data_IF_033755652543
#
_entry.id   IF_033755652543
#
_cell.length_a   1.000
_cell.length_b   1.000
_cell.length_c   1.000
_cell.angle_alpha   90.00
_cell.angle_beta   90.00
_cell.angle_gamma   90.00
#
_symmetry.space_group_name_H-M   'P 1'
#
loop_
_entity.id
_entity.type
_entity.pdbx_description
1 polymer ?
#
# COMPACT_ATOMS: atom_id res chain seq x y z
N UNK A 1 1.42 19.18 6.91
CA UNK A 1 0.19 19.28 8.19
C UNK A 1 -0.49 20.63 8.15
N UNK A 2 -2.05 20.28 7.88
CA UNK A 2 -2.44 21.96 8.15
C UNK A 2 -3.23 21.67 9.28
N UNK A 3 -3.77 22.39 10.18
CA UNK A 3 -4.59 22.22 11.13
C UNK A 3 -5.31 23.49 11.34
N UNK A 4 -7.20 23.45 11.36
CA UNK A 4 -7.65 24.47 11.64
C UNK A 4 -8.70 23.91 13.28
N UNK A 5 -8.68 25.07 14.38
CA UNK A 5 -9.22 24.83 15.33
C UNK A 5 -10.10 26.24 15.43
N UNK A 6 -11.66 25.92 16.00
CA UNK A 6 -12.56 27.09 15.85
C UNK A 6 -13.23 26.40 17.19
N UNK A 7 -13.24 27.24 18.27
CA UNK A 7 -14.06 26.96 19.23
C UNK A 7 -15.57 28.07 18.98
N UNK A 8 -16.74 26.82 19.10
CA UNK A 8 -17.87 27.15 19.19
C UNK A 8 -18.60 27.66 20.31
N UNK A 9 -18.03 27.42 21.79
CA UNK A 9 -18.74 28.34 22.66
C UNK A 9 -17.67 27.49 23.97
N UNK A 10 -18.04 28.05 25.38
CA UNK A 10 -16.92 27.32 26.38
C UNK A 10 -16.97 26.49 26.75
N UNK A 11 -17.67 25.43 26.06
CA UNK A 11 -17.79 24.12 26.26
C UNK A 11 -17.35 23.48 24.94
N UNK A 12 -17.90 23.91 23.87
CA UNK A 12 -17.43 22.87 22.44
C UNK A 12 -16.66 23.95 21.77
N UNK A 13 -15.68 23.33 21.52
CA UNK A 13 -14.76 23.21 20.23
C UNK A 13 -14.87 22.47 18.97
N UNK A 14 -14.32 22.44 17.73
CA UNK A 14 -13.95 21.56 17.05
C UNK A 14 -12.44 21.76 16.14
N UNK A 15 -12.28 20.85 15.69
CA UNK A 15 -10.82 20.78 14.95
C UNK A 15 -11.01 19.80 13.81
N UNK A 16 -10.31 20.57 12.53
CA UNK A 16 -10.03 20.23 11.54
C UNK A 16 -8.80 19.85 11.07
N UNK A 17 -8.05 18.75 10.47
CA UNK A 17 -6.55 18.69 10.62
C UNK A 17 -6.54 17.64 9.19
N UNK A 18 -5.60 18.33 8.19
CA UNK A 18 -5.25 17.08 7.05
C UNK A 18 -3.49 17.12 7.64
N UNK A 19 -3.17 15.82 7.86
CA UNK A 19 -2.10 14.97 7.69
C UNK A 19 -1.74 14.07 6.63
N UNK A 20 -0.35 14.29 6.16
CA UNK A 20 0.24 12.94 5.59
C UNK A 20 1.01 11.90 6.63
N UNK A 21 0.29 11.07 6.65
CA UNK A 21 0.76 10.22 7.70
C UNK A 21 1.71 8.74 7.14
N UNK A 22 2.00 8.31 6.08
CA UNK A 22 2.58 7.75 5.32
C UNK A 22 2.99 8.27 4.15
N UNK A 23 4.00 7.95 3.54
CA UNK A 23 4.56 8.70 2.22
C UNK A 23 5.93 7.39 2.46
N UNK A 24 5.85 6.72 1.08
CA UNK A 24 6.76 6.23 0.90
C UNK A 24 7.30 6.08 -0.91
N UNK A 25 8.27 6.24 -1.15
CA UNK A 25 8.44 6.54 -2.28
C UNK A 25 10.06 5.65 -2.69
N UNK A 26 10.16 4.71 -3.60
CA UNK A 26 11.57 4.13 -3.99
C UNK A 26 11.25 3.89 -5.12
N UNK A 27 12.29 4.00 -5.61
CA UNK A 27 12.34 4.27 -7.52
C UNK A 27 13.80 3.64 -7.58
N UNK A 28 13.88 2.99 -8.90
CA UNK A 28 14.88 1.97 -9.30
C UNK A 28 15.12 2.32 -10.83
N UNK A 29 16.09 2.29 -11.09
CA UNK A 29 16.35 2.83 -12.73
C UNK A 29 16.02 1.02 -13.49
N UNK A 30 14.97 1.43 -14.32
CA UNK A 30 14.06 0.25 -14.88
C UNK A 30 15.09 -0.80 -15.85
N UNK A 31 16.66 -0.44 -16.00
CA UNK A 31 17.77 -1.65 -16.69
C UNK A 31 18.24 -1.82 -15.14
N UNK A 32 17.92 -1.66 -13.92
CA UNK A 32 18.75 -2.09 -12.91
C UNK A 32 18.58 -3.39 -13.14
N UNK A 33 20.08 -4.45 -12.53
CA UNK A 33 19.99 -5.87 -12.73
C UNK A 33 18.83 -6.57 -11.70
N UNK A 34 18.72 -5.79 -10.52
CA UNK A 34 18.47 -6.37 -9.41
C UNK A 34 16.40 -5.96 -9.34
N UNK A 35 15.76 -5.28 -10.59
CA UNK A 35 14.78 -4.74 -10.73
C UNK A 35 13.66 -5.53 -10.29
N UNK A 36 13.79 -7.17 -10.54
CA UNK A 36 13.08 -8.11 -9.97
C UNK A 36 12.42 -8.04 -8.48
N UNK A 37 13.36 -7.65 -8.07
CA UNK A 37 13.24 -7.25 -6.22
C UNK A 37 13.13 -5.62 -6.15
N UNK A 38 13.44 -5.04 -7.07
CA UNK A 38 13.65 -3.24 -6.64
C UNK A 38 12.64 -2.72 -7.47
N UNK A 39 12.58 -1.72 -8.22
CA UNK A 39 11.56 -1.01 -9.25
C UNK A 39 11.23 -0.14 -8.41
N UNK A 40 9.79 0.23 -8.67
CA UNK A 40 8.84 1.51 -8.27
C UNK A 40 8.22 1.24 -7.14
N UNK A 41 8.19 1.97 -5.99
CA UNK A 41 6.91 1.73 -5.15
C UNK A 41 6.70 2.95 -4.84
N UNK A 42 5.42 3.56 -5.09
CA UNK A 42 4.93 4.79 -4.23
C UNK A 42 3.73 4.38 -3.50
N UNK A 43 3.73 4.74 -2.24
CA UNK A 43 2.37 4.50 -1.44
C UNK A 43 2.46 6.31 -0.59
N UNK A 44 1.32 6.52 -1.10
CA UNK A 44 0.65 8.06 -0.17
C UNK A 44 -0.48 7.68 0.90
N UNK A 45 -0.70 8.20 1.71
CA UNK A 45 -1.91 8.36 2.45
C UNK A 45 -1.92 10.03 3.41
N UNK A 46 -2.61 10.41 3.04
CA UNK A 46 -3.58 11.67 3.48
C UNK A 46 -5.04 11.56 4.51
N UNK A 47 -4.37 11.94 5.44
CA UNK A 47 -5.37 11.74 6.49
C UNK A 47 -6.52 13.20 7.09
N UNK A 48 -7.76 13.14 6.60
CA UNK A 48 -8.75 14.08 6.92
C UNK A 48 -9.18 13.53 8.36
N UNK A 49 -9.01 14.62 9.22
CA UNK A 49 -9.56 14.61 10.53
C UNK A 49 -10.60 15.16 10.98
N UNK A 50 -11.42 15.31 11.52
CA UNK A 50 -12.38 15.91 11.56
C UNK A 50 -12.66 15.71 13.35
N UNK A 51 -12.83 16.40 14.58
CA UNK A 51 -13.17 16.28 15.75
C UNK A 51 -13.71 17.46 16.03
N UNK A 52 -13.97 16.25 17.28
CA UNK A 52 -14.90 17.82 18.56
C UNK A 52 -14.66 17.45 19.55
N UNK A 53 -14.71 18.45 20.61
CA UNK A 53 -14.44 18.58 21.79
C UNK A 53 -16.07 19.23 23.11
N UNK A 54 -16.04 18.06 23.84
CA UNK A 54 -16.95 19.24 24.78
C UNK A 54 -16.51 18.92 26.59
N UNK A 55 -16.22 20.36 27.07
CA UNK A 55 -16.17 20.38 28.15
C UNK A 55 -17.23 20.55 29.38
N UNK A 56 -17.92 19.20 29.91
CA UNK A 56 -18.46 18.89 30.65
C UNK A 56 -18.69 19.90 31.88
N UNK A 57 -16.86 20.36 32.92
CA UNK A 57 -17.07 20.69 33.55
C UNK A 57 -15.53 21.02 33.99
N UNK A 58 -14.90 21.52 35.04
CA UNK A 58 -13.50 21.74 35.44
C UNK A 58 -12.72 20.88 35.30
N UNK A 59 -13.76 19.28 35.45
CA UNK A 59 -12.55 18.13 35.79
C UNK A 59 -12.84 17.38 34.85
N UNK A 60 -13.41 17.35 33.45
CA UNK A 60 -13.86 16.49 32.76
C UNK A 60 -14.17 17.45 31.36
N UNK A 61 -13.70 16.27 30.40
CA UNK A 61 -13.66 16.76 28.87
C UNK A 61 -13.78 15.49 27.95
N UNK A 62 -14.46 15.83 26.63
CA UNK A 62 -14.44 14.60 26.25
C UNK A 62 -14.09 14.95 24.70
N UNK A 63 -13.45 14.20 23.91
CA UNK A 63 -13.05 14.24 22.45
C UNK A 63 -13.97 13.15 21.58
N UNK A 64 -14.50 13.36 20.49
CA UNK A 64 -14.86 12.39 19.84
C UNK A 64 -14.01 12.93 18.15
N UNK A 65 -13.70 12.00 17.15
CA UNK A 65 -13.03 12.48 15.96
C UNK A 65 -13.31 11.18 14.88
N UNK A 66 -13.45 11.77 13.90
CA UNK A 66 -13.64 10.92 12.59
C UNK A 66 -12.46 11.78 11.80
N UNK A 67 -11.77 10.13 11.48
CA UNK A 67 -10.97 10.50 10.29
C UNK A 67 -11.32 9.75 8.93
N UNK A 68 -11.08 10.53 7.85
CA UNK A 68 -11.17 9.70 6.16
C UNK A 68 -9.56 9.61 6.03
N UNK A 69 -8.94 8.68 5.19
CA UNK A 69 -7.76 8.23 4.99
C UNK A 69 -8.24 7.90 3.57
N UNK A 70 -7.53 8.59 3.15
CA UNK A 70 -7.15 8.44 1.37
C UNK A 70 -5.96 7.88 1.02
N UNK A 71 -6.07 6.56 0.45
CA UNK A 71 -4.46 6.03 0.55
C UNK A 71 -4.14 6.03 -0.97
N UNK A 72 -3.30 6.14 -1.86
CA UNK A 72 -2.84 5.53 -3.37
C UNK A 72 -1.59 4.50 -3.03
N UNK A 73 -1.58 3.75 -4.15
CA UNK A 73 -0.63 2.35 -3.99
C UNK A 73 -0.50 2.48 -5.32
N UNK A 74 1.02 2.52 -6.22
CA UNK A 74 1.29 2.45 -7.38
C UNK A 74 2.58 1.44 -7.32
N UNK A 75 2.29 0.15 -7.73
CA UNK A 75 3.77 -0.86 -7.33
C UNK A 75 4.74 -1.71 -8.90
N UNK A 76 5.69 -1.12 -9.25
CA UNK A 76 5.79 -1.53 -10.57
C UNK A 76 7.52 -2.34 -10.30
N UNK A 77 7.42 -3.50 -11.22
CA UNK A 77 8.72 -4.48 -10.54
C UNK A 77 9.20 -4.73 -12.54
N UNK A 78 10.55 -4.73 -12.53
CA UNK A 78 10.66 -4.83 -13.87
C UNK A 78 11.65 -6.43 -13.51
N UNK A 79 11.99 -7.04 -14.65
CA UNK A 79 12.32 -8.05 -15.05
C UNK A 79 13.79 -8.41 -14.55
N UNK A 80 14.31 -7.36 -15.04
CA UNK A 80 15.73 -7.37 -14.35
C UNK A 80 17.17 -8.22 -14.99
N UNK A 81 17.49 -9.12 -14.21
CA UNK A 81 17.92 -10.74 -14.57
C UNK A 81 17.00 -11.91 -14.58
N UNK A 82 15.50 -11.22 -14.45
CA UNK A 82 14.98 -12.94 -14.01
C UNK A 82 14.81 -13.23 -14.94
N UNK A 83 15.25 -12.89 -16.02
CA UNK A 83 14.57 -14.09 -17.66
C UNK A 83 16.20 -14.80 -17.46
N UNK A 84 16.92 -14.63 -16.99
CA UNK A 84 18.52 -15.16 -16.98
C UNK A 84 18.43 -16.29 -16.12
N UNK A 85 17.74 -15.91 -15.12
CA UNK A 85 17.86 -16.76 -13.75
C UNK A 85 16.56 -18.11 -14.23
N UNK A 86 15.22 -17.78 -14.58
CA UNK A 86 14.58 -18.39 -15.31
C UNK A 86 14.65 -19.62 -16.20
N UNK A 87 15.89 -18.94 -17.34
CA UNK A 87 15.75 -19.79 -18.49
C UNK A 87 17.20 -21.38 -17.76
N UNK A 88 18.07 -20.44 -16.69
CA UNK A 88 18.70 -21.50 -16.33
C UNK A 88 18.36 -22.67 -15.21
N UNK A 89 16.98 -21.70 -14.48
CA UNK A 89 16.23 -23.24 -13.40
C UNK A 89 15.99 -24.09 -14.42
N UNK A 90 15.42 -23.72 -15.57
CA UNK A 90 14.77 -24.85 -16.64
C UNK A 90 15.08 -25.55 -17.32
N UNK A 91 16.51 -25.09 -17.87
CA UNK A 91 17.64 -26.30 -18.32
C UNK A 91 18.25 -26.91 -17.50
N UNK A 92 18.38 -26.61 -15.72
CA UNK A 92 18.78 -27.83 -15.09
C UNK A 92 17.87 -28.65 -14.51
N UNK A 93 16.63 -28.59 -14.75
CA UNK A 93 15.37 -29.40 -14.62
C UNK A 93 15.29 -30.33 -15.59
N UNK A 94 13.94 -31.36 -15.49
CA UNK A 94 13.72 -32.38 -16.16
C UNK A 94 12.89 -32.21 -17.54
N UNK A 95 12.60 -30.17 -17.31
CA UNK A 95 11.99 -29.86 -18.52
C UNK A 95 13.08 -29.24 -19.21
N UNK A 96 14.43 -28.97 -19.04
CA UNK A 96 15.08 -28.60 -20.14
C UNK A 96 15.82 -29.72 -21.04
N UNK A 97 15.49 -31.13 -21.04
CA UNK A 97 15.78 -32.35 -21.69
C UNK A 97 14.23 -32.17 -22.84
N UNK A 98 13.36 -31.47 -22.75
CA UNK A 98 12.16 -31.57 -23.38
C UNK A 98 12.55 -30.40 -24.76
N UNK A 99 11.96 -30.37 -25.97
CA UNK A 99 11.69 -29.16 -27.02
C UNK A 99 11.13 -28.09 -26.38
N UNK A 100 9.79 -28.20 -25.80
CA UNK A 100 8.77 -27.42 -25.04
C UNK A 100 9.93 -26.66 -23.65
N UNK A 101 10.55 -27.51 -23.18
CA UNK A 101 11.23 -26.95 -22.28
C UNK A 101 12.18 -25.75 -22.65
N UNK A 102 12.99 -26.65 -23.84
CA UNK A 102 14.19 -25.47 -24.13
C UNK A 102 13.67 -24.31 -25.28
N UNK A 103 12.88 -24.21 -25.31
CA UNK A 103 11.94 -23.21 -26.09
C UNK A 103 11.43 -22.17 -25.61
N UNK A 104 10.94 -22.62 -24.63
CA UNK A 104 10.36 -21.96 -22.79
C UNK A 104 11.77 -21.15 -22.42
N UNK A 105 13.13 -22.04 -22.00
CA UNK A 105 14.35 -21.54 -21.76
C UNK A 105 14.90 -20.42 -22.60
N UNK A 106 14.72 -19.91 -23.92
CA UNK A 106 14.50 -19.54 -25.20
C UNK A 106 13.98 -18.13 -24.96
N UNK A 107 13.22 -18.63 -24.60
CA UNK A 107 11.92 -17.11 -24.80
C UNK A 107 12.84 -16.47 -23.23
N UNK A 108 12.83 -17.12 -21.91
CA UNK A 108 12.66 -16.09 -20.59
C UNK A 108 14.00 -15.10 -20.60
N UNK A 109 15.08 -16.69 -21.48
CA UNK A 109 16.19 -15.62 -22.17
C UNK A 109 16.74 -14.22 -22.92
N UNK A 110 15.65 -14.67 -23.50
CA UNK A 110 15.32 -13.07 -24.23
C UNK A 110 14.43 -11.91 -23.56
N UNK A 111 13.72 -12.12 -22.42
CA UNK A 111 13.09 -11.34 -21.46
C UNK A 111 14.11 -10.28 -21.16
N UNK A 112 13.53 -8.84 -21.81
CA UNK A 112 14.12 -7.46 -21.33
C UNK A 112 14.16 -7.14 -19.66
N UNK A 113 15.17 -6.65 -19.21
CA UNK A 113 15.50 -6.49 -17.89
C UNK A 113 14.47 -5.27 -17.57
N UNK A 114 14.30 -4.44 -18.54
CA UNK A 114 12.95 -3.03 -18.11
C UNK A 114 11.66 -4.05 -18.53
N UNK A 115 11.49 -4.90 -18.65
CA UNK A 115 9.97 -5.84 -19.03
C UNK A 115 9.31 -6.04 -17.49
N UNK A 116 8.20 -5.13 -17.54
CA UNK A 116 7.35 -5.12 -16.63
C UNK A 116 6.77 -6.71 -15.98
N UNK A 117 7.13 -6.81 -14.85
CA UNK A 117 7.13 -8.35 -14.41
C UNK A 117 5.93 -8.80 -13.01
N UNK A 118 5.36 -6.85 -12.60
CA UNK A 118 4.27 -6.49 -12.00
C UNK A 118 3.69 -5.44 -12.11
N UNK A 119 2.90 -4.97 -12.22
CA UNK A 119 2.15 -3.78 -12.70
C UNK A 119 1.42 -3.47 -11.45
N UNK A 120 1.02 -2.73 -10.05
CA UNK A 120 -0.19 -2.74 -9.80
C UNK A 120 -0.45 -1.18 -9.28
N UNK A 121 -1.51 -0.53 -9.55
CA UNK A 121 -2.27 0.88 -9.55
C UNK A 121 -3.60 0.48 -8.91
N UNK A 122 -3.75 1.18 -7.95
CA UNK A 122 -4.93 1.11 -6.85
C UNK A 122 -5.34 2.82 -5.90
N UNK A 123 -6.19 2.96 -5.90
CA UNK A 123 -6.57 4.10 -4.95
C UNK A 123 -8.08 3.53 -3.46
N UNK A 124 -8.31 4.07 -2.63
CA UNK A 124 -9.41 3.59 -2.16
C UNK A 124 -9.23 4.61 -0.94
N UNK A 125 -10.64 5.09 -0.40
CA UNK A 125 -10.77 5.48 1.13
C UNK A 125 -10.84 4.94 1.98
N UNK A 126 -10.17 4.80 3.17
CA UNK A 126 -10.66 4.25 4.69
C UNK A 126 -11.10 5.31 5.82
N UNK A 127 -11.93 4.53 6.37
CA UNK A 127 -12.46 5.51 7.81
C UNK A 127 -12.69 4.70 9.37
N UNK A 128 -12.67 5.80 9.81
CA UNK A 128 -11.99 5.42 11.59
C UNK A 128 -12.72 6.37 12.12
N UNK A 129 -12.27 6.13 13.62
CA UNK A 129 -12.97 6.85 14.97
C UNK A 129 -12.17 7.14 15.53
N UNK A 130 -12.04 7.89 16.26
CA UNK A 130 -11.66 8.19 17.65
C UNK A 130 -12.14 9.08 18.74
N UNK A 131 -12.10 8.34 20.20
CA UNK A 131 -12.38 8.59 21.08
C UNK A 131 -11.37 9.50 22.33
N UNK A 132 -11.92 10.34 23.56
CA UNK A 132 -10.87 10.30 24.02
C UNK A 132 -11.52 10.63 25.46
N UNK A 133 -11.43 10.70 26.68
CA UNK A 133 -11.69 11.46 28.07
C UNK A 133 -10.60 11.80 28.69
N UNK A 134 -10.67 12.98 28.56
CA UNK A 134 -9.54 13.79 29.66
C UNK A 134 -10.37 14.42 31.55
N UNK A 135 -9.62 13.81 32.59
CA UNK A 135 -9.74 13.85 33.67
C UNK A 135 -8.52 15.35 34.46
N UNK A 136 -9.48 16.30 34.99
CA UNK A 136 -8.30 17.07 35.71
C UNK A 136 -8.59 16.87 37.06
N UNK A 137 -8.13 16.37 37.89
CA UNK A 137 -8.31 16.57 39.01
C UNK A 137 -7.65 17.94 40.00
N UNK A 138 -6.37 18.40 39.66
CA UNK A 138 -5.97 19.96 40.14
C UNK A 138 -5.18 20.26 39.10
N UNK A 139 -4.22 21.29 39.27
CA UNK A 139 -3.61 22.08 38.18
C UNK A 139 -2.26 21.03 37.39
N UNK A 140 -2.23 19.75 38.67
CA UNK A 140 -0.85 19.63 38.45
C UNK A 140 -1.16 18.16 38.02
N UNK A 141 -2.59 17.35 37.97
CA UNK A 141 -2.45 16.42 37.87
C UNK A 141 -3.87 16.06 36.87
N UNK A 142 -3.36 15.41 35.72
CA UNK A 142 -4.21 15.32 34.64
C UNK A 142 -4.20 13.56 34.09
N UNK A 143 -5.12 13.22 34.04
CA UNK A 143 -5.60 11.71 33.20
C UNK A 143 -6.01 11.82 32.56
N UNK A 144 -5.31 11.00 30.97
CA UNK A 144 -6.37 10.98 29.61
C UNK A 144 -5.93 9.73 29.41
N UNK A 145 -7.61 8.94 28.65
CA UNK A 145 -7.55 7.91 28.00
C UNK A 145 -8.14 8.14 26.76
N UNK A 146 -7.25 7.61 25.87
CA UNK A 146 -7.68 7.93 24.28
C UNK A 146 -8.32 6.30 24.05
N UNK A 147 -8.91 6.30 22.66
CA UNK A 147 -9.04 5.21 22.04
C UNK A 147 -9.31 5.65 20.26
N UNK A 148 -8.37 4.97 19.77
CA UNK A 148 -8.39 5.09 18.02
C UNK A 148 -8.67 3.55 17.38
N UNK A 149 -9.60 3.46 16.59
CA UNK A 149 -9.96 2.62 16.01
C UNK A 149 -9.37 2.15 14.57
N UNK A 150 -8.91 0.68 14.26
CA UNK A 150 -7.70 0.18 12.99
C UNK A 150 -8.87 1.59 12.13
N UNK A 151 -8.14 1.95 10.82
CA UNK A 151 -8.46 1.73 9.66
C UNK A 151 -8.08 0.61 8.70
N UNK A 152 -9.60 0.33 8.39
CA UNK A 152 -9.20 -0.91 7.24
C UNK A 152 -8.93 -0.13 5.51
N UNK A 153 -8.10 -0.59 4.47
CA UNK A 153 -8.42 0.28 2.99
C UNK A 153 -8.66 -1.01 2.26
N UNK A 154 -9.65 -1.11 1.41
CA UNK A 154 -9.68 -1.87 0.80
C UNK A 154 -8.92 -1.88 -0.90
N UNK A 155 -8.20 -1.78 -1.36
CA UNK A 155 -8.02 -1.26 -2.66
C UNK A 155 -8.36 -2.28 -3.67
N UNK A 156 -9.23 -1.36 -4.63
CA UNK A 156 -9.64 -2.19 -6.20
C UNK A 156 -8.42 -1.59 -6.73
N UNK A 157 -7.55 -2.52 -7.25
CA UNK A 157 -6.31 -1.81 -8.26
C UNK A 157 -6.60 -2.89 -9.21
N UNK A 158 -5.74 -2.33 -10.41
CA UNK A 158 -5.25 -3.51 -11.40
C UNK A 158 -3.79 -4.26 -11.33
N UNK A 159 -3.92 -4.70 -11.91
CA UNK A 159 -2.70 -5.77 -11.96
C UNK A 159 -2.63 -6.07 -13.44
N UNK A 160 -1.06 -5.90 -13.61
CA UNK A 160 -0.69 -6.55 -15.23
C UNK A 160 0.87 -7.13 -15.05
N UNK A 161 0.68 -7.62 -15.78
CA UNK A 161 2.17 -8.11 -16.01
C UNK A 161 2.27 -8.34 -17.87
N UNK A 162 3.95 -8.32 -18.28
CA UNK A 162 4.08 -8.22 -19.30
C UNK A 162 4.90 -9.40 -20.03
N UNK A 163 4.71 -10.69 -19.07
CA UNK A 163 5.28 -11.59 -18.71
C UNK A 163 4.37 -12.91 -20.15
N UNK A 164 4.88 -13.54 -20.48
CA UNK A 164 3.82 -14.34 -21.11
C UNK A 164 3.24 -15.33 -20.58
N UNK A 165 2.04 -15.57 -20.65
CA UNK A 165 0.91 -16.77 -19.85
C UNK A 165 1.91 -18.04 -19.99
N UNK A 166 2.81 -18.45 -20.44
CA UNK A 166 3.28 -19.67 -20.58
C UNK A 166 3.72 -20.20 -19.86
N UNK A 167 4.38 -18.92 -19.16
CA UNK A 167 5.19 -19.42 -17.70
C UNK A 167 3.89 -19.55 -16.35
N UNK A 168 3.18 -19.23 -16.81
CA UNK A 168 2.14 -19.75 -15.25
C UNK A 168 1.52 -21.01 -15.78
N UNK A 169 1.67 -21.77 -16.71
CA UNK A 169 0.93 -22.88 -17.24
C UNK A 169 2.84 -23.81 -16.69
N UNK A 170 3.76 -23.59 -16.83
CA UNK A 170 4.52 -24.52 -16.56
C UNK A 170 5.02 -24.69 -14.94
N UNK A 171 3.92 -24.14 -13.82
CA UNK A 171 4.28 -24.46 -12.95
C UNK A 171 5.56 -23.53 -12.06
N UNK A 172 6.19 -23.00 -13.08
CA UNK A 172 7.12 -22.18 -12.48
C UNK A 172 6.53 -20.83 -11.34
N UNK A 173 7.23 -20.44 -10.35
CA UNK A 173 6.55 -19.83 -9.19
C UNK A 173 6.85 -18.07 -9.72
N UNK A 174 6.11 -18.15 -10.37
CA UNK A 174 5.73 -16.54 -11.86
C UNK A 174 3.97 -17.02 -11.61
N UNK A 175 3.54 -16.39 -10.61
CA UNK A 175 2.01 -17.06 -10.21
C UNK A 175 1.08 -15.79 -11.03
N UNK A 176 1.58 -14.41 -11.91
CA UNK A 176 0.78 -13.25 -12.86
C UNK A 176 1.30 -12.81 -13.46
N UNK A 177 2.18 -13.97 -14.36
CA UNK A 177 2.10 -13.64 -15.83
C UNK A 177 0.22 -13.41 -16.67
N UNK A 178 -0.03 -12.06 -17.32
CA UNK A 178 -0.81 -12.83 -17.45
C UNK A 178 -0.65 -12.12 -19.41
N UNK A 179 0.63 -11.62 -19.82
CA UNK A 179 0.75 -11.37 -21.18
C UNK A 179 0.58 -10.49 -21.64
N UNK A 180 0.34 -9.17 -20.85
CA UNK A 180 0.20 -7.67 -20.66
C UNK A 180 -1.35 -7.43 -20.59
N UNK A 181 -2.50 -8.35 -20.30
CA UNK A 181 -4.07 -8.28 -19.82
C UNK A 181 -3.70 -7.67 -18.37
N UNK A 182 -4.39 -6.89 -18.07
CA UNK A 182 -5.35 -6.31 -17.24
C UNK A 182 -6.06 -6.79 -16.31
N UNK A 183 -5.90 -7.25 -14.96
CA UNK A 183 -7.11 -7.83 -14.46
C UNK A 183 -6.87 -7.16 -13.11
N UNK A 184 -8.27 -7.00 -12.60
CA UNK A 184 -8.68 -6.38 -11.26
C UNK A 184 -8.32 -7.40 -9.75
N UNK A 185 -8.37 -6.73 -8.52
CA UNK A 185 -8.22 -6.94 -7.72
C UNK A 185 -8.21 -6.54 -6.35
N UNK A 186 -8.42 -6.70 -5.11
CA UNK A 186 -8.47 -6.22 -4.03
C UNK A 186 -7.05 -6.60 -3.45
N UNK A 187 -7.04 -5.56 -2.68
CA UNK A 187 -5.36 -5.42 -1.65
C UNK A 187 -5.89 -4.59 0.10
N UNK A 188 -6.09 -5.49 0.92
CA UNK A 188 -6.50 -5.25 1.91
C UNK A 188 -5.66 -4.96 2.86
N UNK A 189 -5.46 -3.16 3.06
CA UNK A 189 -4.22 -2.53 3.88
C UNK A 189 -4.69 -2.07 5.43
N UNK A 190 -4.23 -2.69 6.54
CA UNK A 190 -4.66 -2.40 7.53
C UNK A 190 -3.74 -1.05 8.39
N UNK A 191 -4.07 -0.15 8.58
CA UNK A 191 -3.27 0.76 9.40
C UNK A 191 -3.20 0.92 10.92
N UNK A 192 -2.78 1.29 11.45
CA UNK A 192 -3.02 1.57 13.07
C UNK A 192 -3.25 3.02 13.80
#
# INVERSE_FOLDING_TARGET
NMHFVAPINDQFGWCASITSNYGLATEFNDTYAGGSVGGTTDLETMNLNLSGAYRLNNAWSFGLGFNAVYARAKIERFAGDLGQLVAGQIMQSPAGQTQQGQALAATANGIDSNTKIAHLNGNQWGFGWNAGILYELDKNNRYALTYRSEVKIDFKGNYSSDLNRAFYNYGLPIPTATGGATQSGYLTLNLP
#
